data_IF_485099652441
#
_entry.id   IF_485099652441
#
_cell.length_a   1.000
_cell.length_b   1.000
_cell.length_c   1.000
_cell.angle_alpha   90.00
_cell.angle_beta   90.00
_cell.angle_gamma   90.00
#
_symmetry.space_group_name_H-M   'P 1'
#
loop_
_entity.id
_entity.type
_entity.pdbx_description
1 polymer ?
#
# COMPACT_ATOMS: atom_id res chain seq x y z
N UNK A 1 12.95 -6.34 -3.00
CA UNK A 1 11.39 -6.04 -2.51
C UNK A 1 10.23 -6.83 -2.64
N UNK A 2 9.59 -7.41 -1.86
CA UNK A 2 8.99 -8.55 -1.83
C UNK A 2 7.44 -8.28 -2.20
N UNK A 3 7.40 -7.85 -3.50
CA UNK A 3 5.84 -7.29 -4.22
C UNK A 3 4.90 -8.03 -4.25
N UNK A 4 5.26 -9.77 -5.48
CA UNK A 4 4.47 -10.97 -5.50
C UNK A 4 4.09 -11.37 -3.58
N UNK A 5 4.81 -11.47 -3.16
CA UNK A 5 4.09 -11.61 -1.46
C UNK A 5 3.29 -10.50 -0.88
N UNK A 6 3.83 -9.60 -0.98
CA UNK A 6 2.44 -8.53 -0.60
C UNK A 6 1.24 -8.67 -1.45
N UNK A 7 1.17 -8.99 -2.36
CA UNK A 7 0.16 -8.73 -3.37
C UNK A 7 -0.78 -10.26 -2.98
N UNK A 8 0.21 -11.14 -2.52
CA UNK A 8 -0.42 -12.35 -2.23
C UNK A 8 -1.27 -12.17 -1.31
N UNK A 9 -0.68 -11.12 0.22
CA UNK A 9 -1.23 -11.31 1.07
C UNK A 9 -2.23 -10.81 1.37
N UNK A 10 -2.67 -9.39 0.45
CA UNK A 10 -3.31 -8.80 0.20
C UNK A 10 -4.79 -9.54 -0.47
N UNK A 11 -4.59 -10.62 -1.26
CA UNK A 11 -5.43 -11.44 -1.84
C UNK A 11 -6.50 -12.18 -0.76
N UNK A 12 -5.30 -12.77 0.26
CA UNK A 12 -5.72 -13.50 1.05
C UNK A 12 -6.62 -12.66 2.25
N UNK A 13 -6.74 -11.22 2.68
CA UNK A 13 -6.83 -10.55 2.91
C UNK A 13 -5.82 -10.82 4.67
N UNK A 14 -5.05 -10.73 4.57
CA UNK A 14 -3.79 -11.04 5.37
C UNK A 14 -3.47 -9.18 5.52
N UNK A 15 -3.75 -8.30 5.43
CA UNK A 15 -3.44 -7.28 5.39
C UNK A 15 -2.06 -6.65 6.34
N UNK A 16 -2.46 -7.34 7.60
CA UNK A 16 -1.37 -6.98 8.56
C UNK A 16 0.08 -7.17 7.88
N UNK A 17 0.10 -8.71 7.66
CA UNK A 17 1.07 -9.09 7.27
C UNK A 17 1.44 -8.76 6.11
N UNK A 18 0.75 -8.05 5.18
CA UNK A 18 1.56 -7.36 3.81
C UNK A 18 2.04 -6.34 4.24
N UNK A 19 1.25 -5.42 5.12
CA UNK A 19 2.06 -4.59 5.35
C UNK A 19 3.50 -4.70 6.16
N UNK A 20 3.77 -5.45 6.77
CA UNK A 20 4.73 -5.76 7.41
C UNK A 20 6.03 -6.44 6.41
N UNK A 21 5.66 -6.75 5.34
CA UNK A 21 6.04 -7.43 4.06
C UNK A 21 7.16 -6.38 3.58
N UNK A 22 6.57 -5.26 3.38
CA UNK A 22 6.96 -3.98 3.02
C UNK A 22 8.01 -2.86 3.74
N UNK A 23 7.15 -3.67 5.04
CA UNK A 23 7.93 -2.29 6.12
C UNK A 23 9.43 -2.75 5.91
N UNK A 24 9.49 -4.35 6.03
CA UNK A 24 11.29 -5.11 6.10
C UNK A 24 12.35 -3.98 4.77
N UNK A 25 11.65 -4.08 3.73
CA UNK A 25 12.36 -3.12 2.78
C UNK A 25 12.17 -1.87 3.09
N UNK A 26 11.03 -1.34 3.99
CA UNK A 26 11.04 0.46 4.05
C UNK A 26 12.00 0.98 5.43
N UNK A 27 11.96 -0.03 5.90
CA UNK A 27 12.24 0.63 7.48
C UNK A 27 14.10 1.02 7.86
N UNK A 28 14.93 0.15 7.29
CA UNK A 28 16.06 0.95 6.51
C UNK A 28 16.03 2.23 6.11
N UNK A 29 15.33 2.20 5.33
CA UNK A 29 15.38 3.53 4.35
C UNK A 29 14.22 4.77 4.72
N UNK A 30 13.76 4.63 5.76
CA UNK A 30 13.15 5.02 6.26
C UNK A 30 13.34 7.09 6.70
N UNK A 31 14.38 7.26 6.33
CA UNK A 31 14.71 8.41 7.01
C UNK A 31 15.02 9.01 5.48
N UNK A 32 15.39 8.35 4.09
CA UNK A 32 15.63 9.00 2.98
C UNK A 32 14.11 9.32 3.01
N UNK A 33 14.16 10.67 1.87
CA UNK A 33 12.94 10.95 1.31
C UNK A 33 12.75 11.15 -0.12
N UNK A 34 13.64 9.86 -0.79
CA UNK A 34 13.67 9.69 -2.51
C UNK A 34 12.28 9.41 -3.02
N UNK A 35 11.34 9.46 -3.82
CA UNK A 35 10.55 8.87 -4.67
C UNK A 35 10.14 7.58 -4.23
N UNK A 36 11.73 6.36 -4.29
CA UNK A 36 10.63 5.27 -4.00
C UNK A 36 10.37 4.43 -2.56
N UNK A 37 11.02 5.47 -1.53
CA UNK A 37 10.71 5.20 -0.14
C UNK A 37 9.88 5.76 0.28
N UNK A 38 9.15 7.42 -0.81
CA UNK A 38 7.63 7.97 -0.22
C UNK A 38 6.68 6.70 -1.00
N UNK A 39 6.89 5.96 -1.46
CA UNK A 39 6.29 5.55 -2.40
C UNK A 39 5.70 4.05 -2.05
N UNK A 40 6.83 3.23 -1.62
CA UNK A 40 6.86 1.96 -0.83
C UNK A 40 5.83 2.75 0.71
N UNK A 41 6.06 3.63 1.26
CA UNK A 41 5.58 4.05 2.50
C UNK A 41 3.97 4.22 2.46
N UNK A 42 3.48 4.57 0.53
CA UNK A 42 2.60 4.49 0.44
C UNK A 42 1.64 3.48 0.51
N UNK A 43 2.70 2.09 0.26
CA UNK A 43 2.13 1.00 -0.24
C UNK A 43 1.76 0.36 1.21
N UNK A 44 2.62 1.00 2.15
CA UNK A 44 2.07 0.18 3.71
C UNK A 44 1.32 0.86 3.82
N UNK A 45 0.87 2.24 3.94
CA UNK A 45 -0.25 2.98 4.54
C UNK A 45 -1.67 2.21 3.55
N UNK A 46 -1.82 1.50 2.17
CA UNK A 46 -2.48 0.72 1.46
C UNK A 46 -3.01 -0.22 2.27
N UNK A 47 -2.53 -1.45 2.70
CA UNK A 47 -2.28 -2.18 3.48
C UNK A 47 -2.94 -2.44 4.68
N UNK A 48 -2.44 -1.12 5.44
CA UNK A 48 -3.02 -0.64 6.76
C UNK A 48 -4.60 -0.01 6.52
N UNK A 49 -4.87 0.63 5.43
CA UNK A 49 -5.87 1.41 5.43
C UNK A 49 -7.00 -0.31 5.50
N UNK A 50 -6.41 -0.93 4.61
CA UNK A 50 -7.59 -2.11 4.39
C UNK A 50 -8.08 -2.84 5.29
N UNK A 51 -6.91 -3.31 6.57
CA UNK A 51 -6.97 -3.58 7.81
C UNK A 51 -7.50 -2.97 8.41
N UNK A 52 -7.43 -1.54 8.60
CA UNK A 52 -8.62 -0.89 9.60
C UNK A 52 -10.16 -1.01 9.13
N UNK A 53 -10.47 -1.17 7.47
CA UNK A 53 -12.01 -1.17 7.05
C UNK A 53 -12.02 -2.48 7.81
N UNK A 54 -11.21 -3.82 7.70
CA UNK A 54 -11.69 -4.81 7.46
C UNK A 54 -11.98 -5.01 9.93
N UNK A 55 -11.29 -4.20 10.32
CA UNK A 55 -12.12 -3.90 11.61
C UNK A 55 -12.75 -3.40 11.91
N UNK A 56 -13.72 -2.68 10.99
CA UNK A 56 -14.87 -1.53 11.04
C UNK A 56 -14.16 -0.44 11.41
N UNK A 57 -13.12 0.04 11.20
CA UNK A 57 -12.78 0.83 11.63
C UNK A 57 -12.60 2.26 9.98
N UNK A 58 -13.67 2.74 9.62
CA UNK A 58 -13.75 2.78 8.53
C UNK A 58 -12.95 4.49 8.04
N UNK A 59 -13.90 5.44 9.54
CA UNK A 59 -13.06 6.90 9.08
C UNK A 59 -11.25 6.71 8.81
N UNK A 60 -10.88 5.79 9.88
CA UNK A 60 -9.63 5.82 10.13
C UNK A 60 -8.71 4.82 8.40
N UNK A 61 -9.81 4.35 8.21
CA UNK A 61 -9.64 3.17 6.51
C UNK A 61 -9.14 4.70 5.73
N UNK A 62 -10.66 5.37 5.91
CA UNK A 62 -10.41 6.11 5.21
C UNK A 62 -9.21 7.48 4.91
N UNK A 63 -9.20 7.50 6.01
CA UNK A 63 -7.49 9.15 6.78
C UNK A 63 -6.64 8.14 6.05
N UNK A 64 -6.32 6.96 6.38
CA UNK A 64 -4.86 6.59 6.09
C UNK A 64 -4.96 6.01 4.59
N UNK A 65 -6.13 5.81 3.80
CA UNK A 65 -5.80 5.70 2.02
C UNK A 65 -5.43 7.25 1.94
N UNK A 66 -6.47 8.02 2.06
CA UNK A 66 -5.43 9.37 1.03
C UNK A 66 -4.36 9.60 1.29
N UNK A 67 -3.44 9.19 2.57
CA UNK A 67 -1.74 8.94 2.73
C UNK A 67 -1.51 8.58 1.59
N UNK A 68 -1.85 7.02 1.24
CA UNK A 68 -1.57 6.52 0.45
C UNK A 68 -1.77 7.23 -1.38
N UNK A 69 -2.81 7.74 -1.19
CA UNK A 69 -3.45 7.85 -2.28
C UNK A 69 -1.91 9.47 -2.76
N UNK A 70 -1.41 10.21 -1.67
CA UNK A 70 -0.79 11.43 -1.84
C UNK A 70 0.66 10.85 -2.41
N UNK A 71 1.03 9.82 -1.59
CA UNK A 71 2.73 9.49 -1.76
C UNK A 71 2.36 8.37 -3.45
N UNK A 72 1.54 7.81 -3.76
CA UNK A 72 1.34 7.57 -5.14
C UNK A 72 1.16 7.94 -6.22
N UNK A 73 1.18 9.69 -6.08
CA UNK A 73 1.16 10.12 -7.24
C UNK A 73 3.02 10.15 -7.49
N UNK A 74 3.84 10.07 -6.94
CA UNK A 74 5.30 10.43 -7.27
C UNK A 74 5.33 8.56 -7.47
N UNK A 75 4.85 7.74 -8.13
CA UNK A 75 5.04 6.33 -8.78
C UNK A 75 6.01 7.36 -10.04
N UNK A 76 5.27 7.53 -11.10
CA UNK A 76 5.44 8.57 -12.34
C UNK A 76 6.80 8.72 -12.87
N UNK A 77 7.55 9.08 -11.73
CA UNK A 77 9.05 9.68 -11.39
C UNK A 77 9.92 8.12 -11.43
N UNK A 78 9.28 7.07 -11.20
CA UNK A 78 9.97 6.00 -11.09
C UNK A 78 10.51 5.20 -12.56
N UNK A 79 9.45 5.62 -12.89
CA UNK A 79 9.83 4.00 -14.40
C UNK A 79 9.31 3.18 -14.47
N UNK A 80 8.78 2.82 -13.40
CA UNK A 80 8.87 1.11 -12.43
C UNK A 80 7.23 0.56 -13.33
N UNK A 81 7.63 -0.12 -14.45
CA UNK A 81 6.05 -0.72 -14.32
C UNK A 81 5.61 -1.58 -13.40
N UNK A 82 6.45 -2.05 -12.56
CA UNK A 82 6.18 -3.36 -11.42
C UNK A 82 4.96 -2.06 -10.39
N UNK A 83 5.91 -1.30 -10.19
CA UNK A 83 5.02 -0.15 -9.03
C UNK A 83 4.10 -0.15 -9.85
N UNK A 84 3.69 0.64 -10.93
CA UNK A 84 2.75 1.27 -11.15
C UNK A 84 1.62 -0.03 -11.78
N UNK A 85 2.10 -1.60 -12.08
CA UNK A 85 0.96 -2.37 -12.00
C UNK A 85 0.29 -2.77 -10.03
N UNK A 86 1.41 -2.60 -9.67
CA UNK A 86 1.07 -2.83 -8.05
C UNK A 86 0.24 -1.48 -8.01
N UNK A 87 0.09 -0.37 -8.07
CA UNK A 87 -0.55 0.51 -7.64
C UNK A 87 -2.30 0.11 -8.37
N UNK A 88 -2.50 -0.12 -9.90
CA UNK A 88 -3.60 -0.50 -10.31
C UNK A 88 -4.21 -1.64 -9.26
N UNK A 89 -3.05 -2.59 -8.82
CA UNK A 89 -4.05 -4.07 -8.34
C UNK A 89 -4.11 -3.36 -7.07
N UNK A 90 -3.79 -2.80 -6.29
CA UNK A 90 -4.27 -2.51 -4.96
C UNK A 90 -5.64 -1.53 -4.96
N UNK A 91 -5.89 -0.78 -6.05
CA UNK A 91 -6.76 0.52 -5.88
C UNK A 91 -7.42 -0.80 -6.87
N UNK A 92 -7.47 -1.54 -7.48
CA UNK A 92 -8.79 -2.40 -7.93
C UNK A 92 -9.19 -3.14 -6.82
N UNK A 93 -8.23 -3.88 -5.87
CA UNK A 93 -8.62 -4.66 -4.96
C UNK A 93 -9.17 -3.95 -3.90
N UNK A 94 -8.87 -2.38 -3.69
CA UNK A 94 -10.09 -2.03 -2.92
C UNK A 94 -11.39 -1.49 -2.88
N UNK A 95 -11.58 -1.26 -4.48
CA UNK A 95 -12.96 -0.68 -4.85
C UNK A 95 -13.79 -2.38 -4.99
N UNK A 96 -12.99 -3.14 -5.18
CA UNK A 96 -13.73 -4.92 -5.20
C UNK A 96 -14.47 -5.11 -3.45
N UNK A 97 -13.25 -4.70 -3.05
CA UNK A 97 -12.96 -5.16 -1.75
C UNK A 97 -14.07 -4.05 -0.62
N UNK A 98 -14.18 -2.60 -0.88
CA UNK A 98 -14.80 -2.39 0.02
C UNK A 98 -16.11 -1.50 -1.13
N UNK A 99 -17.26 -2.23 -0.82
CA UNK A 99 -18.40 -2.26 -1.48
C UNK A 99 -19.36 -0.90 -0.71
N UNK A 100 -19.93 -0.18 -1.43
CA UNK A 100 -21.04 0.85 -0.60
C UNK A 100 -21.90 0.22 -1.30
#
# INVERSE_FOLDING_TARGET
MKIKEYKELILEHKFFEAHEVLEEFWFPRRRQKDNLTLVIKGFINAAVSLELYKRGRVENSNRVWQVYLKFAKKIDSLESKELKELKNFIEQFKSSYIKL
#
